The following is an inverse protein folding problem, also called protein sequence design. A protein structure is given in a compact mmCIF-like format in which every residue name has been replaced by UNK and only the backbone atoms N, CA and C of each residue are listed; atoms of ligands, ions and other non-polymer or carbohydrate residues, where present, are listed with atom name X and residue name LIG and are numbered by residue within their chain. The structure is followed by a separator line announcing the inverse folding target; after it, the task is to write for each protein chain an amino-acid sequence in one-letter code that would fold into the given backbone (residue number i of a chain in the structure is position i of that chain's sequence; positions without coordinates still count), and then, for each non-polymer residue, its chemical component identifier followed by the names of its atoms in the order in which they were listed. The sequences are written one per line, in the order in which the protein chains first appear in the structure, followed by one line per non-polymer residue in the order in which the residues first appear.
data_IF_108346563940
#
_entry.id   IF_108346563940
#
_cell.length_a   1.000
_cell.length_b   1.000
_cell.length_c   1.000
_cell.angle_alpha   90.00
_cell.angle_beta   90.00
_cell.angle_gamma   90.00
#
_symmetry.space_group_name_H-M   'P 1'
#
loop_
_entity.id
_entity.type
_entity.pdbx_description
1 polymer ?
#
# COMPACT_ATOMS: atom_id res chain seq x y z
N UNK A 1 -24.08 -1.30 -23.24
CA UNK A 1 -24.23 -1.24 -21.44
C UNK A 1 -25.21 -0.57 -20.94
N UNK A 2 -26.07 0.08 -21.52
CA UNK A 2 -27.05 0.93 -21.13
C UNK A 2 -28.02 0.31 -20.59
N UNK A 3 -28.32 -0.60 -21.64
CA UNK A 3 -29.59 -1.99 -21.44
C UNK A 3 -29.38 -2.75 -19.82
N UNK A 4 -28.26 -3.04 -19.36
CA UNK A 4 -27.96 -3.42 -18.23
C UNK A 4 -27.97 -2.62 -17.02
N UNK A 5 -27.35 -1.57 -17.26
CA UNK A 5 -27.57 -0.86 -16.02
C UNK A 5 -28.85 -0.42 -16.09
N UNK A 6 -29.99 0.16 -16.86
CA UNK A 6 -31.02 0.74 -16.39
C UNK A 6 -31.48 -0.64 -15.84
N UNK A 7 -31.81 -1.82 -16.67
CA UNK A 7 -32.18 -3.19 -16.55
C UNK A 7 -32.02 -3.39 -15.00
N UNK A 8 -31.21 -3.19 -14.47
CA UNK A 8 -30.45 -3.88 -12.52
C UNK A 8 -30.57 -2.37 -12.19
N UNK A 9 -30.89 -1.33 -12.73
CA UNK A 9 -30.44 0.22 -11.49
C UNK A 9 -29.13 0.17 -11.04
N UNK A 10 -28.06 -0.68 -12.23
CA UNK A 10 -27.05 0.25 -11.57
C UNK A 10 -26.55 1.68 -11.87
N UNK A 11 -26.50 2.61 -10.71
CA UNK A 11 -26.28 3.88 -11.48
C UNK A 11 -25.53 4.10 -12.40
N UNK A 12 -23.97 3.59 -12.20
CA UNK A 12 -22.69 3.56 -13.08
C UNK A 12 -22.65 2.47 -14.57
N UNK A 13 -22.77 3.34 -15.58
CA UNK A 13 -22.61 2.24 -16.73
C UNK A 13 -21.12 1.78 -16.78
N UNK A 14 -19.97 2.47 -15.98
CA UNK A 14 -18.68 1.84 -15.92
C UNK A 14 -18.44 0.81 -14.77
N UNK A 15 -19.61 1.05 -14.08
CA UNK A 15 -19.21 -0.46 -13.05
C UNK A 15 -19.21 -1.83 -13.28
N UNK A 16 -20.12 -1.73 -14.63
CA UNK A 16 -20.10 -3.41 -15.70
C UNK A 16 -19.34 -3.72 -16.43
N UNK A 17 -18.28 -3.07 -17.04
CA UNK A 17 -16.86 -3.75 -17.68
C UNK A 17 -16.07 -4.12 -16.52
N UNK A 18 -16.15 -3.05 -15.38
CA UNK A 18 -15.42 -3.36 -14.26
C UNK A 18 -15.59 -4.82 -13.50
N UNK A 19 -16.74 -5.05 -13.24
CA UNK A 19 -17.21 -6.52 -12.99
C UNK A 19 -16.75 -7.55 -13.99
N UNK A 20 -17.01 -7.18 -14.88
CA UNK A 20 -17.01 -8.17 -15.69
C UNK A 20 -15.22 -8.51 -15.98
N UNK A 21 -14.31 -7.33 -15.91
CA UNK A 21 -13.09 -8.01 -16.19
C UNK A 21 -12.63 -8.48 -14.77
N UNK A 22 -12.90 -7.82 -13.89
CA UNK A 22 -12.84 -8.39 -12.35
C UNK A 22 -12.99 -9.98 -12.70
N UNK A 23 -14.05 -10.36 -12.92
CA UNK A 23 -14.28 -11.92 -13.19
C UNK A 23 -13.86 -12.72 -13.61
N UNK A 24 -13.57 -11.65 -15.03
CA UNK A 24 -12.85 -13.16 -16.21
C UNK A 24 -10.76 -12.94 -15.66
N UNK A 25 -10.76 -12.03 -14.92
CA UNK A 25 -9.37 -12.46 -14.24
C UNK A 25 -9.18 -13.43 -12.48
N UNK A 26 -10.34 -12.85 -11.87
CA UNK A 26 -9.92 -13.50 -10.66
C UNK A 26 -11.27 -15.11 -9.94
N UNK A 27 -12.20 -14.65 -11.20
CA UNK A 27 -13.44 -15.54 -10.98
C UNK A 27 -13.93 -14.49 -10.05
N UNK A 28 -15.07 -15.56 -9.25
CA UNK A 28 -15.98 -15.22 -8.36
C UNK A 28 -15.58 -14.23 -7.15
N UNK A 29 -14.44 -14.93 -6.57
CA UNK A 29 -13.41 -13.77 -5.79
C UNK A 29 -13.25 -12.55 -5.91
N UNK A 30 -13.06 -11.92 -7.40
CA UNK A 30 -12.73 -10.98 -7.91
C UNK A 30 -13.99 -9.95 -7.98
N UNK A 31 -14.85 -9.91 -7.44
CA UNK A 31 -16.55 -9.83 -7.08
C UNK A 31 -16.72 -9.62 -5.67
N UNK A 32 -15.85 -10.70 -4.41
CA UNK A 32 -15.39 -10.33 -3.64
C UNK A 32 -15.36 -9.19 -2.88
N UNK A 33 -16.13 -8.51 -1.97
CA UNK A 33 -15.56 -6.77 -1.40
C UNK A 33 -14.47 -8.08 -0.19
N UNK A 34 -13.13 -7.47 -0.59
CA UNK A 34 -11.95 -7.46 0.60
C UNK A 34 -12.09 -6.61 1.85
N UNK A 35 -12.73 -7.44 3.09
CA UNK A 35 -13.26 -6.61 4.14
C UNK A 35 -11.85 -6.56 4.97
N UNK A 36 -10.49 -7.09 4.42
CA UNK A 36 -9.03 -7.05 5.48
C UNK A 36 -8.52 -5.75 4.69
N UNK A 37 -8.35 -5.04 5.99
CA UNK A 37 -6.53 -3.99 4.92
C UNK A 37 -5.25 -5.06 5.25
N UNK A 38 -4.67 -4.80 3.92
CA UNK A 38 -4.23 -5.66 3.33
C UNK A 38 -2.62 -4.79 3.81
N UNK A 39 -1.48 -4.83 4.29
CA UNK A 39 -0.18 -4.42 4.84
C UNK A 39 0.79 -4.73 3.90
N UNK A 40 1.41 -4.01 3.44
CA UNK A 40 2.00 -4.32 2.37
C UNK A 40 3.66 -3.35 3.16
N UNK A 41 4.33 -4.76 3.24
CA UNK A 41 6.03 -3.97 3.51
C UNK A 41 6.83 -3.44 2.27
N UNK A 42 7.39 -2.65 3.30
CA UNK A 42 8.88 -2.29 2.14
C UNK A 42 9.49 -2.78 1.15
N UNK A 43 9.71 -3.86 1.26
CA UNK A 43 9.95 -4.93 0.90
C UNK A 43 9.71 -4.92 -0.31
N UNK A 44 7.80 -5.49 -0.27
CA UNK A 44 7.23 -5.76 -1.04
C UNK A 44 6.96 -4.92 -2.70
N UNK A 45 6.62 -3.62 -1.34
CA UNK A 45 6.26 -1.99 -2.24
C UNK A 45 7.80 -2.41 -3.73
N UNK A 46 8.81 -2.24 -3.37
CA UNK A 46 10.36 -2.05 -3.95
C UNK A 46 10.26 -3.33 -4.38
N UNK A 47 10.08 -4.68 -4.31
CA UNK A 47 9.98 -5.87 -5.30
C UNK A 47 8.79 -5.41 -6.86
N UNK A 48 8.05 -4.60 -6.22
CA UNK A 48 6.16 -4.15 -7.14
C UNK A 48 6.92 -2.73 -8.11
N UNK A 49 8.13 -1.83 -7.38
CA UNK A 49 8.45 -0.64 -8.15
C UNK A 49 9.34 -1.23 -9.48
N UNK A 50 10.17 -2.30 -8.67
CA UNK A 50 11.74 -2.81 -9.54
C UNK A 50 10.60 -3.67 -11.08
N UNK A 51 9.87 -4.92 -10.23
CA UNK A 51 9.16 -5.11 -11.64
C UNK A 51 8.27 -4.30 -12.95
N UNK A 52 7.77 -3.34 -12.42
CA UNK A 52 6.90 -2.55 -12.94
C UNK A 52 7.98 -1.53 -13.89
N UNK A 53 9.57 -1.12 -13.54
CA UNK A 53 10.06 -0.72 -14.23
C UNK A 53 10.99 -1.36 -14.79
N UNK A 54 11.49 -3.16 -15.04
CA UNK A 54 12.44 -4.12 -15.80
C UNK A 54 11.23 -4.41 -16.98
N UNK A 55 10.01 -4.57 -16.94
CA UNK A 55 8.82 -4.95 -17.64
C UNK A 55 8.31 -3.95 -18.37
N UNK A 56 7.99 -4.36 -19.70
CA UNK A 56 6.93 -3.59 -20.51
C UNK A 56 5.44 -3.72 -20.22
N UNK A 57 5.10 -4.07 -18.75
CA UNK A 57 3.68 -4.35 -17.96
C UNK A 57 3.23 -2.62 -17.96
N UNK A 58 1.82 -3.00 -17.92
CA UNK A 58 1.05 -1.59 -17.23
C UNK A 58 1.02 -2.05 -15.57
N UNK A 59 0.59 -1.22 -15.13
CA UNK A 59 0.39 -1.34 -13.46
C UNK A 59 -0.71 -2.35 -12.96
N UNK A 60 -1.77 -2.38 -13.51
CA UNK A 60 -2.76 -3.22 -13.66
C UNK A 60 -1.89 -5.11 -14.02
N UNK A 61 -1.48 -4.98 -15.26
CA UNK A 61 -0.72 -6.04 -15.38
C UNK A 61 0.30 -6.70 -14.09
N UNK A 62 1.03 -5.40 -13.90
CA UNK A 62 2.48 -5.44 -12.50
C UNK A 62 1.52 -6.01 -11.41
N UNK A 63 0.20 -5.43 -10.99
CA UNK A 63 -0.56 -5.51 -9.83
C UNK A 63 -1.54 -7.43 -10.09
N UNK A 64 -1.26 -7.62 -11.41
CA UNK A 64 -2.11 -8.96 -11.53
C UNK A 64 -1.32 -9.64 -11.14
N UNK A 65 -0.06 -9.82 -11.56
CA UNK A 65 1.39 -10.82 -11.07
C UNK A 65 1.01 -11.01 -9.87
N UNK A 66 1.12 -9.56 -9.01
CA UNK A 66 1.14 -9.80 -7.62
C UNK A 66 0.07 -9.89 -6.65
N UNK A 67 -0.91 -10.50 -7.72
CA UNK A 67 -2.41 -10.75 -6.93
C UNK A 67 -3.27 -9.35 -6.05
N UNK A 68 -2.89 -8.15 -6.69
CA UNK A 68 -3.14 -6.93 -5.93
C UNK A 68 -4.45 -6.35 -6.96
N UNK A 69 -5.56 -6.51 -5.97
CA UNK A 69 -6.46 -5.89 -6.66
C UNK A 69 -6.73 -4.70 -7.05
N UNK A 70 -5.89 -3.15 -6.65
CA UNK A 70 -5.57 -2.22 -6.89
C UNK A 70 -4.40 -1.72 -7.52
N UNK A 71 -4.30 -1.51 -8.86
CA UNK A 71 -3.32 -1.23 -9.85
C UNK A 71 -2.84 -0.16 -9.05
N UNK A 72 -3.46 1.39 -8.67
CA UNK A 72 -3.80 2.72 -8.25
C UNK A 72 -2.52 2.64 -7.08
N UNK A 73 -2.07 1.86 -6.35
CA UNK A 73 -1.21 1.68 -5.47
C UNK A 73 -0.04 1.48 -5.89
N UNK A 74 0.32 1.08 -6.98
CA UNK A 74 1.66 0.94 -7.51
C UNK A 74 2.00 2.18 -8.01
N UNK A 75 0.97 2.79 -8.84
CA UNK A 75 1.25 4.08 -9.00
C UNK A 75 1.70 4.90 -7.84
N UNK A 76 1.05 4.87 -7.24
CA UNK A 76 1.31 5.79 -6.09
C UNK A 76 2.55 5.29 -5.29
N UNK A 77 2.86 4.50 -5.06
CA UNK A 77 4.44 3.86 -4.13
C UNK A 77 5.43 4.39 -5.49
N UNK A 78 5.40 3.89 -7.05
CA UNK A 78 6.32 4.68 -7.62
C UNK A 78 6.24 6.13 -7.59
N UNK A 79 5.38 6.96 -7.62
CA UNK A 79 5.34 8.09 -7.06
C UNK A 79 6.11 8.78 -6.10
N UNK A 80 5.52 8.11 -4.57
CA UNK A 80 6.32 8.32 -3.44
C UNK A 80 7.51 7.94 -3.63
N UNK A 81 8.05 7.03 -4.77
CA UNK A 81 9.78 6.52 -4.44
C UNK A 81 10.45 7.37 -5.32
N UNK A 82 9.93 7.90 -6.36
CA UNK A 82 10.50 9.05 -6.95
C UNK A 82 10.76 10.12 -6.62
N UNK A 83 9.83 10.54 -5.82
CA UNK A 83 9.64 12.44 -4.45
C UNK A 83 10.82 11.81 -3.24
N UNK A 84 10.60 10.69 -2.64
CA UNK A 84 11.62 10.83 -1.03
C UNK A 84 12.23 9.27 -1.07
N UNK A 85 12.81 8.77 -2.46
CA UNK A 85 13.27 7.40 -2.26
C UNK A 85 12.25 6.35 -1.61
N UNK A 86 13.16 5.52 -0.92
CA UNK A 86 13.05 4.17 -0.07
C UNK A 86 12.30 4.93 1.09
N UNK A 87 12.80 5.91 2.09
CA UNK A 87 11.84 6.46 2.96
C UNK A 87 10.62 6.82 2.66
N UNK A 88 10.33 7.57 1.51
CA UNK A 88 8.67 7.40 1.11
C UNK A 88 7.71 6.26 1.18
N UNK A 89 8.68 5.02 0.94
CA UNK A 89 8.19 3.88 1.09
C UNK A 89 7.41 3.07 2.98
N UNK A 90 7.86 3.75 3.51
CA UNK A 90 7.93 3.55 4.62
C UNK A 90 6.91 4.28 5.65
N UNK A 91 6.78 5.25 5.11
CA UNK A 91 5.73 6.16 5.90
C UNK A 91 4.67 5.79 5.64
N UNK A 92 3.98 4.99 6.75
CA UNK A 92 2.84 4.93 7.19
C UNK A 92 1.56 6.12 6.75
N UNK A 93 0.41 5.34 6.12
CA UNK A 93 -0.64 6.54 5.59
C UNK A 93 -1.48 7.10 6.82
N UNK A 94 -1.21 7.73 7.39
CA UNK A 94 -2.39 8.80 8.66
C UNK A 94 -1.86 9.65 9.34
N UNK A 95 -2.25 9.77 10.26
CA UNK A 95 -1.72 10.96 11.55
C UNK A 95 -0.50 10.38 12.23
N UNK A 96 0.77 11.14 11.99
CA UNK A 96 2.08 10.48 13.04
C UNK A 96 1.32 10.44 14.58
N UNK A 97 1.28 9.54 15.34
CA UNK A 97 0.75 9.51 16.55
C UNK A 97 1.47 10.05 17.28
N UNK A 98 0.95 11.14 18.04
CA UNK A 98 1.45 12.06 18.92
C UNK A 98 2.31 11.16 20.20
N UNK A 99 1.73 10.29 20.28
CA UNK A 99 2.13 9.51 21.66
C UNK A 99 3.54 8.67 21.24
N UNK A 100 4.89 8.86 22.02
CA UNK A 100 6.03 8.41 21.34
C UNK A 100 5.90 6.54 21.56
N UNK A 101 6.42 6.38 20.30
CA UNK A 101 6.76 4.63 20.04
C UNK A 101 7.54 4.09 21.46
N UNK A 102 7.05 2.66 21.78
CA UNK A 102 7.64 2.42 22.77
C UNK A 102 9.44 2.11 22.73
N UNK A 103 9.34 2.23 21.22
CA UNK A 103 11.10 1.78 20.84
C UNK A 103 12.03 3.07 21.15
N UNK A 104 11.09 4.13 21.18
CA UNK A 104 11.93 5.65 21.14
C UNK A 104 11.85 5.92 23.01
N UNK A 105 10.90 5.52 23.74
CA UNK A 105 10.70 5.45 25.21
C UNK A 105 11.90 4.85 25.54
N UNK A 106 12.62 3.25 25.10
CA UNK A 106 13.20 2.49 25.37
C UNK A 106 14.71 3.78 25.27
N UNK A 107 15.41 4.23 23.84
CA UNK A 107 16.47 4.88 23.57
C UNK A 107 16.50 6.12 24.33
N UNK A 108 15.17 7.17 24.88
CA UNK A 108 15.07 7.81 25.43
C UNK A 108 15.66 7.49 27.03
N UNK A 109 15.10 6.15 27.25
CA UNK A 109 15.86 5.68 28.84
C UNK A 109 16.63 5.21 29.20
N UNK A 110 17.56 4.54 27.84
CA UNK A 110 19.21 4.20 27.76
C UNK A 110 20.10 5.49 28.35
N UNK A 111 19.57 6.43 26.87
CA UNK A 111 20.26 7.81 26.82
C UNK A 111 20.20 8.18 28.41
N UNK A 112 19.61 8.55 28.71
CA UNK A 112 18.96 8.93 30.14
C UNK A 112 20.08 8.49 31.39
N UNK A 113 20.10 7.21 31.51
CA UNK A 113 20.68 6.62 32.30
C UNK A 113 22.38 6.42 31.86
N UNK A 114 22.77 6.68 30.41
CA UNK A 114 24.13 6.33 29.99
C UNK A 114 24.56 7.93 30.14
N UNK A 115 23.77 9.02 30.03
CA UNK A 115 24.47 10.13 31.00
C UNK A 115 24.58 10.44 32.61
N UNK A 116 23.71 9.72 32.97
CA UNK A 116 23.64 9.82 34.58
C UNK A 116 24.71 8.83 34.91
N UNK A 117 24.96 8.37 34.59
CA UNK A 117 26.27 6.87 34.76
C UNK A 117 27.74 8.06 34.79
N UNK A 118 27.73 8.94 33.87
CA UNK A 118 29.07 8.96 32.92
C UNK A 118 29.20 10.31 33.97
N UNK A 119 27.68 10.94 34.85
CA UNK A 119 28.04 12.06 35.65
C UNK A 119 28.64 11.92 37.34
N UNK A 120 28.88 10.79 37.53
CA UNK A 120 29.10 10.04 38.91
C UNK A 120 30.26 9.51 39.05
N UNK A 121 30.89 9.21 37.95
CA UNK A 121 32.50 9.10 37.73
C UNK A 121 33.43 10.13 37.70
N UNK A 122 32.91 11.58 37.78
CA UNK A 122 33.89 12.88 38.17
C UNK A 122 33.40 13.16 39.93
#
# INVERSE_FOLDING_TARGET
MDYLSNKYGIKSKSQIPYWINKYKEFGVDGLLRKRQYQKYSVQFKLNAIELYQTSELSYREVANILEMNNPTLIANWMQKFREEGIDGLSKEKGRLSTVPKKEEKIKKHLMKETVEEQSRIK
#
